data_IF_691118332514
#
_entry.id   IF_691118332514
#
_cell.length_a   1.000
_cell.length_b   1.000
_cell.length_c   1.000
_cell.angle_alpha   90.00
_cell.angle_beta   90.00
_cell.angle_gamma   90.00
#
_symmetry.space_group_name_H-M   'P 1'
#
loop_
_entity.id
_entity.type
_entity.pdbx_description
1 polymer ?
#
# COMPACT_ATOMS: atom_id res chain seq x y z
N UNK A 1 25.63 -0.04 -17.73
CA UNK A 1 25.23 1.10 -17.70
C UNK A 1 24.06 0.98 -16.16
N UNK A 2 24.13 2.46 -15.85
CA UNK A 2 23.30 2.66 -14.49
C UNK A 2 21.48 1.89 -14.35
N UNK A 3 21.19 1.22 -13.50
CA UNK A 3 20.09 0.65 -13.34
C UNK A 3 19.01 2.34 -13.33
N UNK A 4 18.08 1.92 -14.12
CA UNK A 4 16.82 3.20 -14.58
C UNK A 4 16.09 2.87 -13.86
N UNK A 5 15.51 3.43 -12.86
CA UNK A 5 14.30 2.98 -11.79
C UNK A 5 13.16 3.11 -12.53
N UNK A 6 12.28 1.98 -12.15
CA UNK A 6 11.15 1.43 -12.13
C UNK A 6 9.85 2.21 -12.04
N UNK A 7 9.18 2.16 -12.07
CA UNK A 7 7.69 2.86 -11.41
C UNK A 7 7.30 1.54 -10.84
N UNK A 8 6.41 2.12 -10.08
CA UNK A 8 5.43 1.08 -9.54
C UNK A 8 4.10 0.46 -10.33
N UNK A 9 4.36 1.31 -11.22
CA UNK A 9 3.04 1.27 -12.67
C UNK A 9 3.34 -0.28 -13.32
N UNK A 10 4.78 0.10 -14.09
CA UNK A 10 5.69 -0.48 -14.22
C UNK A 10 5.75 -2.28 -13.93
N UNK A 11 5.95 -2.25 -12.57
CA UNK A 11 6.33 -3.08 -11.48
C UNK A 11 4.78 -4.44 -11.91
N UNK A 12 3.64 -3.49 -11.11
CA UNK A 12 2.36 -4.13 -11.14
C UNK A 12 2.02 -4.37 -12.60
N UNK A 13 2.17 -4.04 -13.82
CA UNK A 13 2.10 -4.34 -14.78
C UNK A 13 2.97 -5.95 -15.45
N UNK A 14 4.39 -5.64 -14.59
CA UNK A 14 4.90 -6.34 -15.53
C UNK A 14 4.60 -8.32 -15.02
N UNK A 15 4.06 -7.69 -13.66
CA UNK A 15 3.70 -9.03 -13.07
C UNK A 15 2.21 -9.87 -13.47
N UNK A 16 1.81 -8.97 -14.30
CA UNK A 16 0.31 -9.62 -15.20
C UNK A 16 -0.67 -9.95 -14.08
N UNK A 17 -0.63 -10.11 -12.85
CA UNK A 17 -1.62 -10.34 -11.64
C UNK A 17 -2.52 -10.65 -12.49
N UNK A 18 -3.59 -12.01 -12.27
CA UNK A 18 -4.81 -11.75 -12.41
C UNK A 18 -5.98 -11.17 -11.48
N UNK A 19 -5.35 -11.68 -10.28
CA UNK A 19 -6.28 -10.85 -9.14
C UNK A 19 -5.94 -9.56 -8.57
N UNK A 20 -6.62 -8.78 -7.88
CA UNK A 20 -6.26 -7.45 -6.74
C UNK A 20 -5.02 -8.34 -6.20
N UNK A 21 -4.45 -7.69 -5.64
CA UNK A 21 -2.80 -7.22 -4.86
C UNK A 21 -4.00 -7.24 -3.22
N UNK A 22 -3.23 -7.80 -2.28
CA UNK A 22 -4.40 -8.06 -1.16
C UNK A 22 -3.43 -6.95 -0.10
N UNK A 23 -2.29 -6.99 -0.36
CA UNK A 23 -1.61 -6.12 0.57
C UNK A 23 -0.36 -5.18 -0.19
N UNK A 24 -0.20 -4.74 -0.26
CA UNK A 24 1.27 -3.59 -0.46
C UNK A 24 1.57 -2.73 0.24
N UNK A 25 3.01 -3.33 0.91
CA UNK A 25 3.85 -2.88 1.75
C UNK A 25 5.31 -2.29 1.37
N UNK A 26 5.10 -1.11 1.71
CA UNK A 26 6.46 0.36 1.57
C UNK A 26 6.59 0.96 2.46
N UNK A 27 8.56 0.85 2.35
CA UNK A 27 8.68 0.88 3.68
C UNK A 27 9.71 2.82 3.18
N UNK A 28 9.06 3.91 3.40
CA UNK A 28 9.79 5.18 3.27
C UNK A 28 10.48 5.61 3.83
N UNK A 29 11.78 5.54 3.62
CA UNK A 29 13.20 6.27 4.26
C UNK A 29 13.20 7.89 4.03
N UNK A 30 12.17 8.51 3.55
CA UNK A 30 11.74 10.14 3.25
C UNK A 30 12.05 10.79 2.47
N UNK A 31 12.12 10.04 1.29
CA UNK A 31 12.56 10.63 -0.25
C UNK A 31 11.28 10.05 -1.10
N UNK A 32 11.01 9.09 -0.55
CA UNK A 32 9.77 8.45 -1.37
C UNK A 32 8.25 8.95 -1.77
N UNK A 33 7.88 9.72 -0.83
CA UNK A 33 6.78 10.38 -0.91
C UNK A 33 6.26 10.68 -2.81
N UNK A 34 7.01 10.93 -3.07
CA UNK A 34 6.95 11.08 -4.20
C UNK A 34 6.04 9.54 -5.37
N UNK A 35 6.26 8.67 -4.64
CA UNK A 35 5.65 7.40 -5.22
C UNK A 35 4.19 7.42 -5.66
N UNK A 36 3.66 8.44 -4.81
CA UNK A 36 1.85 8.42 -4.77
C UNK A 36 1.59 10.06 -5.14
N UNK A 37 2.42 10.93 -5.54
CA UNK A 37 2.45 12.05 -6.07
C UNK A 37 1.45 12.03 -7.83
N UNK A 38 1.98 10.79 -8.04
CA UNK A 38 1.17 10.24 -9.69
C UNK A 38 -0.23 10.02 -9.63
N UNK A 39 -1.32 10.66 -10.36
CA UNK A 39 -3.02 10.33 -10.36
C UNK A 39 -2.86 9.01 -10.50
N UNK A 40 -2.29 8.85 -12.35
CA UNK A 40 -2.03 7.42 -12.33
C UNK A 40 -1.70 6.16 -11.77
N UNK A 41 -0.91 6.30 -10.51
CA UNK A 41 -0.58 5.61 -9.67
C UNK A 41 -1.62 5.43 -8.75
N UNK A 42 -2.03 6.22 -8.16
CA UNK A 42 -3.32 6.28 -7.53
C UNK A 42 -4.40 5.78 -7.73
N UNK A 43 -4.88 5.70 -9.15
CA UNK A 43 -5.72 5.37 -10.16
C UNK A 43 -5.47 3.64 -9.58
N UNK A 44 -4.29 3.75 -10.34
CA UNK A 44 -3.53 1.58 -10.05
C UNK A 44 -4.38 0.98 -8.93
N UNK A 45 -3.38 1.70 -7.46
CA UNK A 45 -3.66 1.33 -6.72
C UNK A 45 -4.83 1.18 -5.83
N UNK A 46 -6.29 1.88 -6.11
CA UNK A 46 -7.67 2.39 -5.79
C UNK A 46 -8.00 1.05 -6.65
N UNK A 47 -7.55 0.87 -7.69
CA UNK A 47 -8.29 -0.77 -8.92
C UNK A 47 -7.71 -1.80 -8.50
N UNK A 48 -6.60 -1.73 -7.85
CA UNK A 48 -5.55 -3.14 -7.70
C UNK A 48 -5.63 -3.06 -6.38
N UNK A 49 -5.58 -2.64 -5.51
CA UNK A 49 -4.64 -2.56 -3.97
C UNK A 49 -5.68 -2.29 -3.14
N UNK A 50 -6.07 -4.03 -2.46
CA UNK A 50 -6.80 -3.74 -1.24
C UNK A 50 -6.45 -3.03 0.10
N UNK A 51 -4.97 -3.37 0.23
CA UNK A 51 -4.69 -2.52 1.56
C UNK A 51 -3.15 -2.18 1.19
N UNK A 52 -2.65 -0.87 1.64
CA UNK A 52 -1.39 -0.47 1.69
C UNK A 52 -0.83 0.06 3.44
N UNK A 53 0.24 -0.90 3.69
CA UNK A 53 0.96 -0.22 4.61
C UNK A 53 2.07 0.58 4.03
N UNK A 54 2.42 1.46 5.17
CA UNK A 54 3.39 2.45 5.08
C UNK A 54 4.32 2.82 6.06
N UNK A 55 5.55 2.05 6.03
CA UNK A 55 6.17 2.60 7.02
C UNK A 55 6.69 3.89 6.75
N UNK A 56 6.77 4.78 8.32
CA UNK A 56 6.76 6.43 8.34
C UNK A 56 7.88 6.58 9.23
N UNK A 57 9.60 6.89 8.72
CA UNK A 57 10.73 7.02 9.46
C UNK A 57 10.23 8.51 10.18
N UNK A 58 9.85 9.35 9.82
CA UNK A 58 9.11 10.61 10.37
C UNK A 58 8.01 10.41 10.99
N UNK A 59 7.98 10.62 12.21
CA UNK A 59 6.53 10.61 12.96
C UNK A 59 5.92 11.74 13.50
N UNK A 60 6.59 12.97 12.90
CA UNK A 60 6.02 13.94 12.83
C UNK A 60 4.71 14.40 11.78
N UNK A 61 3.69 14.72 12.36
CA UNK A 61 2.44 14.38 11.61
C UNK A 61 2.30 15.44 10.51
N UNK A 62 3.47 16.52 10.33
CA UNK A 62 3.75 17.55 9.39
C UNK A 62 4.25 17.02 8.28
N UNK A 63 5.22 16.30 8.39
CA UNK A 63 5.69 15.01 7.41
C UNK A 63 5.00 14.18 6.70
N UNK A 64 4.23 13.73 7.54
CA UNK A 64 3.26 12.48 6.76
C UNK A 64 2.14 13.36 6.19
N UNK A 65 1.59 14.49 6.66
CA UNK A 65 0.59 14.72 5.99
C UNK A 65 0.01 15.08 4.02
N UNK A 66 1.00 15.31 3.74
CA UNK A 66 1.12 14.94 2.21
C UNK A 66 0.50 13.97 1.79
N UNK A 67 0.93 13.08 2.09
CA UNK A 67 0.74 11.38 2.42
C UNK A 67 -0.58 10.61 2.82
N UNK A 68 -0.83 10.91 3.91
CA UNK A 68 -2.40 10.98 4.19
C UNK A 68 -3.62 11.67 3.42
N UNK A 69 -3.38 12.97 2.43
CA UNK A 69 -4.14 13.86 2.09
C UNK A 69 -4.31 13.28 0.77
N UNK A 70 -3.18 12.56 0.37
CA UNK A 70 -3.54 11.88 -1.32
C UNK A 70 -4.14 10.41 -0.83
N UNK A 71 -3.86 9.79 -0.07
CA UNK A 71 -4.62 8.67 0.07
C UNK A 71 -6.00 8.58 0.68
N UNK A 72 -6.62 10.16 1.19
CA UNK A 72 -8.26 10.41 1.73
C UNK A 72 -9.13 10.74 0.47
N UNK A 73 -8.40 11.93 0.02
CA UNK A 73 -8.88 12.13 -1.27
C UNK A 73 -9.30 10.99 -2.36
N UNK A 74 -8.63 10.02 -2.05
CA UNK A 74 -9.20 8.62 -3.20
C UNK A 74 -9.64 7.47 -2.94
N UNK A 75 -10.38 8.16 -1.90
CA UNK A 75 -11.24 6.95 -0.57
C UNK A 75 -10.82 6.09 0.03
N UNK A 76 -9.58 6.04 0.56
CA UNK A 76 -9.01 4.90 1.38
C UNK A 76 -8.89 5.76 2.83
N UNK A 77 -9.39 4.27 3.87
CA UNK A 77 -9.59 4.59 5.22
C UNK A 77 -8.41 4.31 6.14
N UNK A 78 -7.88 4.57 6.78
CA UNK A 78 -7.44 4.65 7.40
C UNK A 78 -7.64 3.56 8.88
N UNK A 79 -6.59 2.00 8.38
CA UNK A 79 -7.11 0.76 9.17
C UNK A 79 -6.63 0.92 10.56
N UNK A 80 -5.08 0.91 10.63
CA UNK A 80 -4.82 1.79 11.82
C UNK A 80 -3.60 2.96 11.59
N UNK A 81 -3.20 3.27 12.73
CA UNK A 81 -1.59 4.46 12.73
C UNK A 81 -1.26 4.11 14.05
N UNK A 82 -0.04 3.67 14.03
CA UNK A 82 1.10 3.41 14.96
C UNK A 82 1.97 4.35 14.89
N UNK A 83 2.41 5.09 15.88
CA UNK A 83 3.55 5.79 15.85
C UNK A 83 4.93 4.82 16.04
N UNK A 84 6.33 5.29 16.03
CA UNK A 84 7.49 5.01 16.51
C UNK A 84 7.55 4.50 17.80
N UNK A 85 7.53 3.20 18.34
CA UNK A 85 7.29 2.55 19.83
C UNK A 85 6.63 1.78 20.33
N UNK A 86 6.24 1.60 21.43
CA UNK A 86 5.66 0.09 21.81
C UNK A 86 4.18 0.37 21.89
N UNK A 87 3.04 -0.41 21.51
CA UNK A 87 1.33 0.05 21.29
C UNK A 87 0.64 -1.06 21.67
N UNK A 88 -0.54 -1.12 22.67
CA UNK A 88 -1.33 -1.92 23.18
C UNK A 88 -2.14 -2.28 21.63
N UNK A 89 -2.55 -3.63 21.43
CA UNK A 89 -3.27 -4.11 20.61
C UNK A 89 -4.16 -5.23 21.39
N UNK A 90 -4.97 -5.48 20.35
CA UNK A 90 -6.18 -6.57 20.57
C UNK A 90 -5.63 -8.11 20.80
N UNK A 91 -4.27 -8.15 20.18
CA UNK A 91 -3.68 -9.34 19.60
C UNK A 91 -2.07 -9.13 20.88
N UNK A 92 -2.12 -8.51 21.64
CA UNK A 92 -0.84 -8.11 22.87
C UNK A 92 -0.71 -6.64 22.31
N UNK A 93 1.16 -6.57 23.00
CA UNK A 93 1.61 -5.53 22.68
C UNK A 93 2.57 -5.49 21.70
N UNK A 94 2.77 -5.12 20.92
CA UNK A 94 3.45 -4.41 19.53
C UNK A 94 4.64 -3.45 19.56
N UNK A 95 5.85 -3.52 19.20
CA UNK A 95 6.88 -2.23 18.79
C UNK A 95 7.29 -2.49 17.79
N UNK A 96 7.19 -0.98 17.10
CA UNK A 96 7.83 -0.47 15.86
C UNK A 96 9.08 0.33 15.79
N UNK A 97 10.16 0.08 15.07
CA UNK A 97 10.99 0.82 15.01
C UNK A 97 10.94 2.47 14.70
N UNK A 98 10.08 2.18 13.29
CA UNK A 98 9.45 3.05 12.72
C UNK A 98 7.94 3.29 12.84
N UNK A 99 7.30 4.28 12.91
CA UNK A 99 5.75 4.52 12.44
C UNK A 99 5.34 3.58 11.50
N UNK A 100 4.21 2.83 11.70
CA UNK A 100 3.01 2.35 10.23
C UNK A 100 2.28 3.16 10.41
N UNK A 101 1.38 3.27 8.91
CA UNK A 101 0.07 3.56 8.52
C UNK A 101 -0.53 1.91 7.83
N UNK A 102 -1.39 2.26 8.42
CA UNK A 102 -2.34 1.20 7.37
C UNK A 102 -3.65 1.76 6.50
N UNK A 103 -3.56 1.33 5.79
CA UNK A 103 -4.88 2.12 5.09
C UNK A 103 -5.44 1.04 3.85
N UNK A 104 -6.44 1.43 3.80
CA UNK A 104 -7.41 0.12 3.36
C UNK A 104 -8.66 0.46 2.36
N UNK A 105 -8.68 -0.15 1.39
CA UNK A 105 -9.82 0.28 0.00
C UNK A 105 -10.77 -0.96 -0.12
N UNK A 106 -11.62 -0.34 -0.35
CA UNK A 106 -13.11 -1.48 -0.39
C UNK A 106 -13.59 -1.52 -1.56
N UNK A 107 -13.22 -0.71 -2.75
CA UNK A 107 -13.38 -0.51 -3.86
C UNK A 107 -12.69 -1.87 -4.70
N UNK A 108 -11.76 -2.49 -4.58
CA UNK A 108 -11.15 -3.34 -5.45
C UNK A 108 -12.15 -4.58 -5.84
N UNK A 109 -12.38 -4.88 -6.85
CA UNK A 109 -12.73 -5.80 -7.26
C UNK A 109 -12.97 -7.30 -6.80
N UNK A 110 -13.29 -8.10 -6.51
CA UNK A 110 -13.15 -9.55 -6.14
C UNK A 110 -12.26 -10.39 -7.34
N UNK A 111 -11.29 -10.90 -6.85
CA UNK A 111 -10.80 -11.60 -7.95
C UNK A 111 -11.86 -12.41 -8.30
N UNK A 112 -11.85 -12.90 -9.97
CA UNK A 112 -12.64 -14.00 -10.35
C UNK A 112 -11.86 -14.88 -10.70
N UNK A 113 -12.34 -15.35 -9.44
CA UNK A 113 -11.66 -17.44 -9.57
C UNK A 113 -12.58 -17.75 -11.32
N UNK A 114 -11.84 -17.76 -12.28
CA UNK A 114 -11.56 -18.99 -13.43
C UNK A 114 -10.19 -19.70 -12.90
N UNK A 115 -10.31 -20.24 -12.06
CA UNK A 115 -10.27 -21.95 -11.75
C UNK A 115 -10.36 -22.81 -12.78
N UNK A 116 -10.37 -23.07 -13.76
CA UNK A 116 -10.94 -23.98 -14.53
C UNK A 116 -9.79 -24.72 -14.23
N UNK A 117 -10.01 -25.75 -13.07
CA UNK A 117 -9.18 -26.59 -12.79
C UNK A 117 -9.49 -27.93 -14.11
N UNK A 118 -8.49 -27.53 -15.08
CA UNK A 118 -8.60 -28.63 -15.83
C UNK A 118 -8.23 -30.37 -15.50
N UNK A 119 -9.11 -30.56 -14.93
CA UNK A 119 -9.07 -32.13 -14.87
C UNK A 119 -9.59 -33.11 -15.93
N UNK A 120 -7.69 -33.43 -16.23
CA UNK A 120 -7.74 -33.90 -17.84
C UNK A 120 -8.11 -35.51 -16.60
N UNK A 121 -9.52 -35.95 -17.46
CA UNK A 121 -10.23 -36.77 -17.42
C UNK A 121 -8.82 -38.03 -18.32
#
# INVERSE_FOLDING_TARGET
>A
APLQPTSLRELIRAYKLPCPIDMLDVDIQGGEYQLFDDNATMKLLRARVLRVHVGVHDWRRSSNAPLLAQFSDDDWHRAWFYPKGAHPTAWGPVSFADGVLGLTNRHVPRCERSYEVGVRS
#
